data_IF_920414320541
#
_entry.id   IF_920414320541
#
_cell.length_a   1.000
_cell.length_b   1.000
_cell.length_c   1.000
_cell.angle_alpha   90.00
_cell.angle_beta   90.00
_cell.angle_gamma   90.00
#
_symmetry.space_group_name_H-M   'P 1'
#
loop_
_entity.id
_entity.type
_entity.pdbx_description
1 polymer ?
#
# COMPACT_ATOMS: atom_id res chain seq x y z
N UNK A 1 -35.58 15.33 24.88
CA UNK A 1 -35.57 16.18 23.84
C UNK A 1 -34.35 15.56 22.97
N UNK A 2 -34.92 15.40 21.61
CA UNK A 2 -34.08 14.57 20.38
C UNK A 2 -33.69 15.56 19.96
N UNK A 3 -32.34 15.71 20.05
CA UNK A 3 -31.58 17.01 19.15
C UNK A 3 -31.63 16.20 17.34
N UNK A 4 -32.13 17.22 16.59
CA UNK A 4 -32.03 16.87 15.24
C UNK A 4 -30.92 16.09 14.27
N UNK A 5 -30.56 14.97 14.04
CA UNK A 5 -29.33 14.81 13.47
C UNK A 5 -29.24 14.98 12.45
N UNK A 6 -28.06 15.06 11.36
CA UNK A 6 -27.37 15.37 10.53
C UNK A 6 -26.97 14.66 9.85
N UNK A 7 -27.91 14.54 8.28
CA UNK A 7 -27.84 13.27 7.75
C UNK A 7 -26.18 12.99 7.09
N UNK A 8 -25.76 14.38 6.80
CA UNK A 8 -24.53 14.45 6.00
C UNK A 8 -23.59 13.99 6.96
N UNK A 9 -23.56 13.53 8.50
CA UNK A 9 -22.62 13.25 9.43
C UNK A 9 -23.08 11.70 9.52
N UNK A 10 -24.01 11.14 9.22
CA UNK A 10 -24.72 9.30 9.50
C UNK A 10 -23.78 8.72 8.06
N UNK A 11 -23.71 9.73 6.91
CA UNK A 11 -23.10 9.44 6.11
C UNK A 11 -21.89 9.74 5.71
N UNK A 12 -21.10 10.06 6.42
CA UNK A 12 -19.74 10.37 6.65
C UNK A 12 -19.35 9.07 7.74
N UNK A 13 -20.23 9.02 8.75
CA UNK A 13 -19.78 8.10 9.94
C UNK A 13 -19.75 6.67 8.94
N UNK A 14 -21.00 6.44 7.96
CA UNK A 14 -21.17 5.09 7.27
C UNK A 14 -20.25 5.24 6.59
N UNK A 15 -19.34 5.76 5.66
CA UNK A 15 -18.26 5.94 4.88
C UNK A 15 -16.94 5.55 5.24
N UNK A 16 -16.36 5.91 6.08
CA UNK A 16 -15.55 5.91 7.52
C UNK A 16 -15.41 4.11 7.91
N UNK A 17 -16.29 3.89 8.47
CA UNK A 17 -16.77 2.02 8.47
C UNK A 17 -16.44 1.43 7.35
N UNK A 18 -17.08 2.03 6.27
CA UNK A 18 -16.56 0.78 4.80
C UNK A 18 -15.36 1.42 4.64
N UNK A 19 -14.86 2.03 4.79
CA UNK A 19 -12.91 2.54 4.73
C UNK A 19 -12.43 2.00 5.19
N UNK A 20 -12.96 1.59 6.46
CA UNK A 20 -11.99 0.32 7.45
C UNK A 20 -12.47 -0.88 7.45
N UNK A 21 -13.19 -1.39 7.15
CA UNK A 21 -13.27 -2.65 6.73
C UNK A 21 -12.50 -3.02 5.41
N UNK A 22 -12.45 -2.35 4.34
CA UNK A 22 -12.05 -2.43 3.41
C UNK A 22 -10.53 -2.54 3.71
N UNK A 23 -9.91 -1.39 4.61
CA UNK A 23 -8.65 -1.39 5.03
C UNK A 23 -8.09 -2.95 5.45
N UNK A 24 -9.25 -3.64 6.35
CA UNK A 24 -9.03 -4.38 6.91
C UNK A 24 -8.75 -5.68 5.98
N UNK A 25 -9.76 -6.11 5.27
CA UNK A 25 -9.50 -6.34 4.33
C UNK A 25 -8.68 -6.60 3.06
N UNK A 26 -8.11 -5.58 2.76
CA UNK A 26 -7.30 -5.51 2.39
C UNK A 26 -5.54 -5.77 2.72
N UNK A 27 -5.36 -5.52 3.99
CA UNK A 27 -4.81 -5.60 4.66
C UNK A 27 -4.17 -7.55 4.98
N UNK A 28 -5.74 -8.27 4.98
CA UNK A 28 -5.89 -9.83 5.29
C UNK A 28 -5.49 -10.24 3.59
N UNK A 29 -5.82 -9.61 2.92
CA UNK A 29 -5.69 -10.04 1.41
C UNK A 29 -4.50 -9.79 0.53
N UNK A 30 -3.96 -8.87 1.19
CA UNK A 30 -2.17 -8.37 0.44
C UNK A 30 -1.44 -8.34 1.27
N UNK A 31 -1.37 -9.00 2.13
CA UNK A 31 -0.58 -8.89 3.60
C UNK A 31 0.40 -7.95 3.82
N UNK A 32 0.69 -7.54 2.89
CA UNK A 32 2.30 -6.42 2.58
C UNK A 32 1.30 -5.11 2.25
N UNK A 33 1.72 -4.23 3.15
CA UNK A 33 1.58 -2.92 3.14
C UNK A 33 2.04 -2.15 2.41
N UNK A 34 1.72 -0.46 1.79
CA UNK A 34 2.37 0.18 0.87
C UNK A 34 3.75 0.35 0.93
N UNK A 35 3.97 0.89 2.41
CA UNK A 35 5.20 0.72 2.80
C UNK A 35 6.24 -0.37 2.64
N UNK A 36 6.06 -1.56 2.86
CA UNK A 36 6.36 -2.82 2.69
C UNK A 36 7.20 -3.02 1.65
N UNK A 37 5.86 -2.91 0.79
CA UNK A 37 6.22 -3.14 -0.91
C UNK A 37 7.04 -1.84 -1.41
N UNK A 38 7.39 -0.65 -0.97
CA UNK A 38 7.66 0.66 -1.13
C UNK A 38 9.78 0.18 -0.57
N UNK A 39 9.52 -0.53 0.63
CA UNK A 39 11.09 -0.74 1.18
C UNK A 39 11.55 -1.40 0.26
N UNK A 40 10.93 -2.94 -0.16
CA UNK A 40 11.44 -3.96 -0.87
C UNK A 40 11.34 -3.92 -2.51
N UNK A 41 10.92 -2.90 -3.14
CA UNK A 41 11.05 -2.42 -4.34
C UNK A 41 12.32 -1.62 -4.22
N UNK A 42 13.01 -0.93 -3.37
CA UNK A 42 14.45 -0.30 -3.21
C UNK A 42 15.02 -0.84 -3.00
N UNK A 43 15.17 -1.71 -2.08
CA UNK A 43 15.57 -3.04 -2.09
C UNK A 43 16.37 -3.92 -2.78
N UNK A 44 14.98 -4.58 -3.96
CA UNK A 44 15.19 -4.77 -5.59
C UNK A 44 16.19 -4.34 -6.06
N UNK A 45 15.89 -2.61 -6.38
CA UNK A 45 16.34 -1.71 -7.28
C UNK A 45 18.18 -2.20 -6.90
N UNK A 46 18.01 -1.64 -5.71
CA UNK A 46 19.24 -1.43 -5.07
C UNK A 46 20.48 -2.71 -5.88
N UNK A 47 19.48 -4.22 -5.41
CA UNK A 47 20.01 -5.22 -5.36
C UNK A 47 20.75 -5.59 -7.25
N UNK A 48 19.65 -4.99 -8.16
CA UNK A 48 19.76 -4.78 -9.66
C UNK A 48 20.84 -4.25 -10.04
N UNK A 49 21.15 -2.90 -9.98
CA UNK A 49 22.17 -2.21 -9.68
C UNK A 49 23.60 -2.35 -9.17
N UNK A 50 23.35 -2.92 -7.99
CA UNK A 50 24.76 -3.82 -7.49
C UNK A 50 25.34 -4.98 -8.59
N UNK A 51 24.15 -5.41 -8.78
CA UNK A 51 24.77 -6.91 -9.67
C UNK A 51 25.00 -6.19 -11.08
N UNK A 52 23.75 -5.35 -12.00
CA UNK A 52 24.86 -4.83 -12.64
C UNK A 52 26.01 -3.75 -13.41
N UNK A 53 26.12 -3.43 -12.16
CA UNK A 53 27.54 -2.84 -11.76
C UNK A 53 28.87 -3.83 -11.51
N UNK A 54 28.64 -5.42 -11.28
CA UNK A 54 29.49 -6.38 -11.25
C UNK A 54 28.95 -7.28 -12.19
N UNK A 55 28.62 -6.97 -13.31
CA UNK A 55 28.45 -7.45 -14.81
C UNK A 55 29.79 -7.30 -15.50
N UNK A 56 30.83 -7.90 -15.89
CA UNK A 56 31.25 -7.36 -16.39
C UNK A 56 30.83 -7.76 -18.03
N UNK A 57 30.89 -6.75 -19.40
CA UNK A 57 30.47 -6.91 -20.66
C UNK A 57 30.58 -8.57 -21.02
N UNK A 58 30.80 -9.20 -20.62
CA UNK A 58 31.11 -10.36 -21.49
C UNK A 58 29.79 -11.17 -21.89
N UNK A 59 29.04 -10.16 -22.72
CA UNK A 59 27.60 -10.00 -23.33
C UNK A 59 27.13 -9.42 -24.10
N UNK A 60 28.13 -8.75 -24.79
CA UNK A 60 27.55 -8.00 -25.52
C UNK A 60 28.10 -8.74 -26.72
N UNK A 61 27.90 -9.63 -27.25
CA UNK A 61 27.47 -9.59 -28.90
C UNK A 61 26.14 -10.43 -29.58
#
# INVERSE_FOLDING_TARGET
MVAPISLSNVRKAKALVKKRQQADENAVKFGRSKAVKSVEAAAKAQAARALDGHKRDDGDE
#
